data_IF_273217756287
#
_entry.id   IF_273217756287
#
_cell.length_a   1.000
_cell.length_b   1.000
_cell.length_c   1.000
_cell.angle_alpha   90.00
_cell.angle_beta   90.00
_cell.angle_gamma   90.00
#
_symmetry.space_group_name_H-M   'P 1'
#
loop_
_entity.id
_entity.type
_entity.pdbx_description
1 polymer ?
#
# COMPACT_ATOMS: atom_id res chain seq x y z
N UNK A 1 -17.54 -14.12 -4.02
CA UNK A 1 -15.77 -12.95 -4.19
C UNK A 1 -16.18 -12.58 -2.63
N UNK A 2 -17.20 -11.32 -2.03
CA UNK A 2 -16.73 -10.88 -1.35
C UNK A 2 -16.51 -11.95 -0.17
N UNK A 3 -17.00 -12.92 0.22
CA UNK A 3 -16.53 -13.61 1.31
C UNK A 3 -15.31 -13.76 1.06
N UNK A 4 -14.59 -14.41 0.28
CA UNK A 4 -12.95 -14.49 0.01
C UNK A 4 -12.08 -13.30 0.84
N UNK A 5 -12.73 -11.91 -0.07
CA UNK A 5 -11.94 -10.83 0.39
C UNK A 5 -12.03 -10.54 2.13
N UNK A 6 -13.29 -10.73 2.48
CA UNK A 6 -13.47 -10.27 4.21
C UNK A 6 -12.74 -11.38 4.81
N UNK A 7 -12.76 -12.65 4.47
CA UNK A 7 -12.16 -14.07 4.82
C UNK A 7 -10.17 -13.76 4.70
N UNK A 8 -10.12 -13.20 3.69
CA UNK A 8 -8.58 -12.56 3.84
C UNK A 8 -7.68 -12.61 4.86
N UNK A 9 -8.63 -11.16 5.34
CA UNK A 9 -7.95 -9.78 6.47
C UNK A 9 -7.33 -11.08 7.64
N UNK A 10 -8.02 -11.78 7.72
CA UNK A 10 -7.37 -12.61 9.00
C UNK A 10 -6.00 -13.08 8.70
N UNK A 11 -5.88 -13.38 7.50
CA UNK A 11 -4.54 -14.14 6.54
C UNK A 11 -3.72 -13.23 6.20
N UNK A 12 -4.13 -11.85 6.07
CA UNK A 12 -3.18 -11.08 5.23
C UNK A 12 -1.41 -11.04 7.01
N UNK A 13 -1.19 -12.04 7.02
CA UNK A 13 -0.19 -11.90 8.17
C UNK A 13 0.51 -10.79 8.24
N UNK A 14 1.61 -10.53 7.49
CA UNK A 14 2.16 -9.62 7.02
C UNK A 14 1.89 -8.03 7.62
N UNK A 15 0.31 -7.55 7.66
CA UNK A 15 0.14 -6.15 7.38
C UNK A 15 -0.29 -6.22 9.37
N UNK A 16 -0.37 -7.35 9.40
CA UNK A 16 -1.33 -7.63 11.36
C UNK A 16 -0.01 -7.64 11.93
N UNK A 17 1.25 -8.31 11.61
CA UNK A 17 2.21 -8.55 11.95
C UNK A 17 3.16 -7.01 12.09
N UNK A 18 3.17 -6.01 11.09
CA UNK A 18 3.78 -5.07 10.21
C UNK A 18 2.99 -3.98 11.76
N UNK A 19 1.07 -4.09 11.88
CA UNK A 19 0.74 -2.93 12.75
C UNK A 19 1.64 -3.22 14.11
N UNK A 20 0.97 -4.46 14.69
CA UNK A 20 1.71 -5.02 15.52
C UNK A 20 3.22 -4.93 15.91
N UNK A 21 4.04 -4.48 15.16
CA UNK A 21 5.39 -4.23 15.04
C UNK A 21 5.47 -2.57 15.69
N UNK A 22 4.53 -1.99 14.75
CA UNK A 22 4.43 -0.60 15.21
C UNK A 22 4.43 -0.40 16.23
N UNK A 23 3.36 -1.20 17.00
CA UNK A 23 2.77 -0.65 18.47
C UNK A 23 4.14 -1.13 19.27
N UNK A 24 4.49 -2.45 19.18
CA UNK A 24 5.55 -2.46 20.13
C UNK A 24 6.54 -2.25 20.07
N UNK A 25 7.26 -1.20 18.90
CA UNK A 25 8.31 -0.20 18.26
C UNK A 25 8.08 0.72 19.29
N UNK A 26 6.90 1.49 19.11
CA UNK A 26 6.65 2.67 19.65
C UNK A 26 6.04 2.85 21.34
N UNK A 27 5.53 1.80 21.71
CA UNK A 27 5.00 1.67 23.46
C UNK A 27 6.75 1.42 23.94
N UNK A 28 7.18 0.22 23.39
CA UNK A 28 8.68 -0.22 23.63
C UNK A 28 10.11 0.54 24.18
N UNK A 29 9.62 1.53 22.83
CA UNK A 29 10.97 2.71 22.46
C UNK A 29 12.04 1.83 21.78
N UNK A 30 11.87 0.47 21.47
CA UNK A 30 12.60 -0.49 20.77
C UNK A 30 13.05 -0.32 19.32
N UNK A 31 14.45 0.38 19.26
CA UNK A 31 15.29 0.70 17.86
C UNK A 31 15.89 -0.12 17.95
N UNK A 32 16.06 -0.80 16.48
CA UNK A 32 16.94 -2.20 15.63
C UNK A 32 17.74 -1.44 14.72
N UNK A 33 18.98 -1.94 15.11
CA UNK A 33 20.07 -1.77 13.77
C UNK A 33 20.52 -0.48 13.56
N UNK A 34 20.28 -0.39 12.12
CA UNK A 34 20.66 0.93 11.90
C UNK A 34 19.55 2.26 12.05
N UNK A 35 18.43 1.90 12.63
CA UNK A 35 17.29 2.99 13.65
C UNK A 35 17.32 3.61 14.74
N UNK A 36 18.16 2.31 15.67
CA UNK A 36 18.99 2.60 16.44
C UNK A 36 19.97 3.51 16.23
N UNK A 37 20.88 3.83 15.26
CA UNK A 37 21.96 4.78 15.53
C UNK A 37 21.37 6.19 14.67
N UNK A 38 20.41 5.93 14.06
CA UNK A 38 19.41 7.79 14.01
C UNK A 38 18.64 8.13 15.17
N UNK A 39 18.26 7.16 15.78
CA UNK A 39 17.46 7.66 16.76
C UNK A 39 18.48 8.27 18.10
N UNK A 40 19.30 7.43 18.32
CA UNK A 40 20.10 8.01 19.44
C UNK A 40 21.37 9.23 18.56
N UNK A 41 21.53 9.75 17.13
CA UNK A 41 22.04 10.70 16.88
C UNK A 41 21.04 12.03 17.10
N UNK A 42 19.68 11.69 16.72
CA UNK A 42 18.44 12.89 16.75
C UNK A 42 18.39 13.12 18.54
N UNK A 43 18.43 11.94 19.58
CA UNK A 43 18.61 12.04 20.64
C UNK A 43 19.36 12.89 21.17
N UNK A 44 20.93 12.66 21.19
CA UNK A 44 21.98 12.97 21.80
C UNK A 44 22.48 14.52 21.03
N UNK A 45 22.49 14.58 20.00
CA UNK A 45 23.01 15.95 19.16
C UNK A 45 22.09 16.75 18.56
N UNK A 46 20.58 16.54 18.95
CA UNK A 46 19.80 17.07 18.02
C UNK A 46 19.77 17.32 16.86
N UNK A 47 20.59 16.31 15.88
CA UNK A 47 20.48 16.50 14.65
C UNK A 47 19.61 15.68 13.59
N UNK A 48 18.93 15.38 13.11
CA UNK A 48 17.70 14.90 12.56
C UNK A 48 18.43 14.17 11.08
N UNK A 49 18.83 14.70 10.39
CA UNK A 49 19.73 14.37 9.91
C UNK A 49 21.28 13.99 10.00
N UNK A 50 21.73 12.83 8.79
CA UNK A 50 23.26 12.91 9.72
C UNK A 50 24.27 13.63 8.47
N UNK A 51 25.77 13.69 8.87
CA UNK A 51 26.38 14.61 8.39
C UNK A 51 26.76 14.33 6.98
N UNK A 52 26.20 15.38 6.05
CA UNK A 52 26.19 15.24 4.21
C UNK A 52 25.38 14.12 3.87
N UNK A 53 24.25 13.34 4.73
CA UNK A 53 22.75 13.50 4.24
C UNK A 53 21.85 14.34 3.75
N UNK A 54 21.46 14.39 2.70
CA UNK A 54 20.30 15.28 2.27
C UNK A 54 19.05 14.73 2.12
N UNK A 55 17.77 15.26 2.13
CA UNK A 55 16.55 14.65 1.70
C UNK A 55 16.50 14.74 0.07
N UNK A 56 15.60 13.45 -0.15
CA UNK A 56 15.65 13.34 -1.65
C UNK A 56 15.09 14.38 -2.35
N UNK A 57 13.93 14.97 -1.42
CA UNK A 57 13.58 16.70 -2.22
C UNK A 57 14.16 17.60 -1.10
N UNK A 58 15.09 18.51 -1.43
CA UNK A 58 15.42 19.40 -0.61
C UNK A 58 13.87 20.30 -0.39
N UNK A 59 13.93 20.37 0.85
CA UNK A 59 12.75 21.59 1.65
C UNK A 59 12.30 22.54 0.81
N UNK A 60 11.49 22.51 -0.41
CA UNK A 60 10.71 23.11 -0.80
C UNK A 60 10.43 23.65 0.21
N UNK A 61 10.91 25.21 0.64
CA UNK A 61 10.20 26.04 1.82
C UNK A 61 8.69 26.66 0.91
N UNK A 62 7.89 25.85 1.77
CA UNK A 62 6.41 26.30 0.66
C UNK A 62 6.53 27.65 1.01
N UNK A 63 6.83 28.50 -0.54
CA UNK A 63 6.78 30.01 -0.44
C UNK A 63 5.30 30.48 -0.36
N UNK A 64 4.97 30.13 1.04
CA UNK A 64 3.26 31.15 1.25
C UNK A 64 3.54 32.35 1.05
N UNK A 65 2.50 32.94 0.34
CA UNK A 65 2.27 34.69 0.72
C UNK A 65 2.55 35.14 1.83
N UNK A 66 3.41 36.22 1.30
CA UNK A 66 3.80 37.13 3.08
C UNK A 66 2.15 37.07 3.41
N UNK A 67 2.76 37.04 4.84
CA UNK A 67 0.96 36.80 5.91
C UNK A 67 0.25 35.74 5.65
N UNK A 68 0.89 34.94 5.25
CA UNK A 68 0.00 33.46 5.38
C UNK A 68 -0.02 32.29 6.43
N UNK A 69 -0.89 32.42 7.35
CA UNK A 69 -0.79 31.86 8.08
C UNK A 69 -1.15 29.79 8.09
N UNK A 70 -0.71 29.15 8.47
CA UNK A 70 -1.26 27.53 7.87
C UNK A 70 -2.44 27.14 9.08
N UNK A 71 -3.47 27.14 8.59
CA UNK A 71 -4.69 26.45 9.23
C UNK A 71 -4.76 25.14 9.02
N UNK A 72 -5.36 24.05 10.27
CA UNK A 72 -5.54 22.88 10.36
C UNK A 72 -6.76 22.65 9.07
N UNK A 73 -7.78 23.70 9.12
CA UNK A 73 -8.80 23.95 8.00
C UNK A 73 -8.00 23.23 6.67
N UNK A 74 -7.31 23.70 6.23
CA UNK A 74 -6.56 23.38 5.28
C UNK A 74 -6.13 21.68 4.74
N UNK A 75 -6.15 21.30 5.67
CA UNK A 75 -5.96 19.40 5.85
C UNK A 75 -7.48 19.05 5.96
N UNK A 76 -8.29 19.79 7.02
CA UNK A 76 -9.14 19.29 7.74
C UNK A 76 -10.52 19.03 6.76
N UNK A 77 -10.54 20.07 6.15
CA UNK A 77 -12.19 19.81 5.31
C UNK A 77 -11.58 19.55 3.86
N UNK A 78 -10.41 18.93 3.36
CA UNK A 78 -10.63 18.17 2.01
C UNK A 78 -10.73 16.81 2.34
N UNK A 79 -10.16 16.13 4.03
CA UNK A 79 -10.13 15.09 4.30
C UNK A 79 -11.74 15.14 4.62
N UNK A 80 -12.64 15.50 5.25
CA UNK A 80 -13.87 15.61 5.67
C UNK A 80 -14.74 15.27 4.03
N UNK A 81 -14.47 16.01 2.98
CA UNK A 81 -14.95 16.39 2.16
C UNK A 81 -14.82 14.47 1.37
N UNK A 82 -13.33 14.02 1.67
CA UNK A 82 -12.81 12.35 1.18
C UNK A 82 -13.95 11.38 1.99
N UNK A 83 -14.12 11.37 3.10
CA UNK A 83 -14.74 10.42 4.09
C UNK A 83 -16.76 10.54 3.58
N UNK A 84 -16.91 12.17 3.80
CA UNK A 84 -18.17 12.34 3.89
C UNK A 84 -18.61 12.31 2.12
N UNK A 85 -17.79 12.30 1.07
CA UNK A 85 -18.51 12.10 -0.16
C UNK A 85 -18.14 10.07 -0.30
N UNK A 86 -17.32 9.59 0.00
CA UNK A 86 -17.21 8.27 0.00
C UNK A 86 -18.46 7.48 0.54
N UNK A 87 -18.65 7.75 1.56
CA UNK A 87 -19.81 7.25 2.65
C UNK A 87 -21.04 7.48 2.10
N UNK A 88 -21.10 8.52 1.41
CA UNK A 88 -22.34 8.98 0.45
C UNK A 88 -22.86 8.17 -0.69
N UNK A 89 -21.52 8.44 -1.34
CA UNK A 89 -21.78 7.19 -2.89
C UNK A 89 -22.03 6.12 -2.32
N UNK A 90 -21.11 5.26 -1.34
CA UNK A 90 -21.45 4.36 -0.75
C UNK A 90 -22.71 3.59 0.04
N UNK A 91 -23.35 4.37 0.28
CA UNK A 91 -24.92 4.55 1.35
C UNK A 91 -26.03 4.70 -0.33
N UNK A 92 -25.62 5.57 -0.95
CA UNK A 92 -26.01 5.41 -2.14
C UNK A 92 -26.29 4.59 -3.14
N UNK A 93 -25.59 4.02 -3.31
CA UNK A 93 -25.17 3.03 -4.59
C UNK A 93 -25.46 1.70 -3.77
N UNK A 94 -25.19 1.53 -2.72
CA UNK A 94 -25.29 0.27 -2.16
C UNK A 94 -26.92 0.27 -1.54
N UNK A 95 -27.96 0.90 -1.86
CA UNK A 95 -29.07 1.20 -1.14
C UNK A 95 -29.17 0.70 0.24
N UNK A 96 -28.75 2.03 0.94
CA UNK A 96 -28.78 1.38 2.45
C UNK A 96 -30.18 1.68 3.19
N UNK A 97 -31.34 2.00 2.47
CA UNK A 97 -32.62 1.62 2.95
C UNK A 97 -33.36 0.12 2.23
N UNK A 98 -32.67 -0.04 1.57
CA UNK A 98 -33.33 -1.75 1.45
C UNK A 98 -31.91 -2.89 1.71
N UNK A 99 -30.91 -2.35 2.10
CA UNK A 99 -29.91 -3.57 2.38
C UNK A 99 -29.25 -3.66 3.60
N UNK A 100 -29.86 -2.48 4.50
CA UNK A 100 -29.09 -2.29 5.68
C UNK A 100 -27.90 -1.74 5.49
N UNK A 101 -27.32 -1.10 6.64
CA UNK A 101 -25.66 -1.03 7.07
C UNK A 101 -24.49 -2.10 6.17
N UNK A 102 -24.19 -3.23 6.63
CA UNK A 102 -23.97 -4.50 6.61
C UNK A 102 -23.61 -4.62 4.82
N UNK A 103 -25.13 -4.97 3.89
CA UNK A 103 -25.86 -5.47 3.35
C UNK A 103 -25.08 -4.08 2.22
N UNK A 104 -25.21 -2.98 2.78
CA UNK A 104 -25.02 -1.80 1.59
C UNK A 104 -23.31 -1.44 1.32
N UNK A 105 -22.69 -1.94 2.29
CA UNK A 105 -20.95 -1.72 2.00
C UNK A 105 -21.11 -3.09 0.81
N UNK A 106 -21.48 -4.16 1.17
CA UNK A 106 -21.62 -5.66 0.06
C UNK A 106 -22.30 -5.45 -1.88
N UNK A 107 -22.88 -4.40 -1.46
CA UNK A 107 -23.42 -4.09 -2.95
C UNK A 107 -22.97 -2.76 -3.36
N UNK A 108 -22.16 -2.01 -2.65
CA UNK A 108 -21.99 -0.47 -3.27
C UNK A 108 -21.20 -1.09 -4.59
N UNK A 109 -20.92 0.41 -5.22
CA UNK A 109 -20.21 0.48 -6.45
C UNK A 109 -18.94 1.27 -5.48
N UNK A 110 -17.87 0.53 -5.05
CA UNK A 110 -16.86 1.12 -4.29
C UNK A 110 -15.75 1.32 -5.18
N UNK A 111 -15.40 0.97 -6.66
CA UNK A 111 -15.15 1.87 -7.63
C UNK A 111 -15.50 3.27 -7.60
N UNK A 112 -16.77 3.61 -8.14
CA UNK A 112 -17.16 5.00 -8.08
C UNK A 112 -16.88 5.69 -6.91
N UNK A 113 -17.25 4.85 -5.95
CA UNK A 113 -17.56 6.23 -5.03
C UNK A 113 -16.28 6.22 -4.27
N UNK A 114 -14.82 5.57 -4.66
CA UNK A 114 -13.39 6.20 -4.51
C UNK A 114 -13.12 7.43 -5.44
N UNK A 115 -13.18 6.71 -6.90
CA UNK A 115 -13.20 8.35 -7.70
C UNK A 115 -14.19 9.21 -7.50
N UNK A 116 -15.37 9.19 -6.92
CA UNK A 116 -15.94 10.65 -6.36
C UNK A 116 -15.11 11.09 -5.31
N UNK A 117 -15.02 10.35 -4.64
CA UNK A 117 -14.47 11.00 -3.11
C UNK A 117 -12.85 11.51 -2.87
N UNK A 118 -12.29 11.26 -3.99
CA UNK A 118 -11.12 11.96 -4.84
C UNK A 118 -11.29 13.09 -5.38
N UNK A 119 -11.85 12.70 -6.25
CA UNK A 119 -12.73 14.26 -7.01
C UNK A 119 -13.12 15.58 -6.58
N UNK A 120 -13.97 15.09 -5.21
CA UNK A 120 -14.33 16.14 -4.25
C UNK A 120 -13.59 16.53 -3.22
N UNK A 121 -12.66 15.68 -3.29
CA UNK A 121 -11.06 15.78 -2.10
C UNK A 121 -10.42 16.96 -2.86
N UNK A 122 -10.46 16.54 -4.44
CA UNK A 122 -9.41 17.54 -5.31
C UNK A 122 -10.38 18.86 -5.04
N UNK A 123 -11.61 19.20 -5.47
CA UNK A 123 -12.11 20.24 -5.55
C UNK A 123 -11.88 21.22 -4.34
N UNK A 124 -11.96 20.65 -3.23
CA UNK A 124 -12.16 20.79 -1.53
C UNK A 124 -11.10 21.42 -1.64
N UNK A 125 -10.10 20.79 -1.75
CA UNK A 125 -8.33 21.47 -1.62
C UNK A 125 -8.17 22.18 -2.64
N UNK A 126 -8.60 22.50 -4.02
CA UNK A 126 -8.90 23.74 -4.89
C UNK A 126 -9.24 24.94 -4.41
N UNK A 127 -10.50 24.47 -4.05
CA UNK A 127 -11.45 25.90 -3.38
C UNK A 127 -10.72 26.58 -1.95
N UNK A 128 -10.23 25.61 -0.91
CA UNK A 128 -9.72 26.29 -0.18
C UNK A 128 -8.36 26.88 -0.49
N UNK A 129 -7.58 26.36 -0.91
CA UNK A 129 -6.20 27.15 -1.42
C UNK A 129 -6.50 28.48 -2.42
N UNK A 130 -7.54 28.51 -2.96
CA UNK A 130 -7.95 29.82 -3.81
C UNK A 130 -8.80 30.83 -2.80
N UNK A 131 -9.43 30.45 -1.89
CA UNK A 131 -10.49 31.39 -1.06
C UNK A 131 -9.26 31.59 0.39
N UNK A 132 -8.49 30.56 0.49
CA UNK A 132 -6.97 31.43 1.53
C UNK A 132 -6.04 32.04 0.81
N UNK A 133 -5.89 32.32 -0.69
CA UNK A 133 -5.12 33.39 -1.22
C UNK A 133 -3.56 32.58 -1.25
N UNK A 134 -3.77 31.11 -1.47
CA UNK A 134 -2.53 30.46 -1.64
C UNK A 134 -2.09 30.59 -3.04
N UNK A 135 -3.05 30.26 -3.64
CA UNK A 135 -3.06 30.57 -5.27
C UNK A 135 -4.35 30.60 -6.07
N UNK A 136 -3.83 31.17 -7.29
CA UNK A 136 -4.95 31.66 -8.31
C UNK A 136 -5.60 30.06 -8.66
N UNK A 137 -7.15 30.50 -9.26
CA UNK A 137 -7.88 29.80 -9.72
C UNK A 137 -7.14 28.50 -10.32
N UNK A 138 -6.39 28.87 -11.71
CA UNK A 138 -6.09 28.88 -12.91
C UNK A 138 -4.63 27.87 -12.40
N UNK A 139 -3.98 28.22 -11.45
CA UNK A 139 -2.83 27.11 -10.65
C UNK A 139 -2.68 26.32 -9.89
N UNK A 140 -4.59 26.02 -9.63
CA UNK A 140 -5.13 25.11 -8.52
C UNK A 140 -5.38 23.94 -9.55
N UNK A 141 -5.79 24.38 -10.83
CA UNK A 141 -6.22 23.25 -11.49
C UNK A 141 -5.33 22.99 -12.19
N UNK A 142 -3.88 23.41 -12.74
CA UNK A 142 -2.56 23.00 -13.58
C UNK A 142 -2.29 22.17 -12.44
N UNK A 143 -2.37 22.37 -10.91
CA UNK A 143 -1.58 21.00 -9.61
C UNK A 143 -1.78 19.99 -9.56
N UNK A 144 -3.31 19.96 -10.12
CA UNK A 144 -4.24 18.73 -9.95
C UNK A 144 -4.04 18.09 -11.18
N UNK A 145 -4.05 18.65 -12.41
CA UNK A 145 -3.25 18.17 -13.83
C UNK A 145 -2.01 17.80 -13.94
N UNK A 146 -1.58 18.28 -13.36
CA UNK A 146 0.16 17.80 -13.20
C UNK A 146 0.18 16.96 -12.40
N UNK A 147 -0.26 16.67 -11.08
CA UNK A 147 -0.50 15.51 -10.00
C UNK A 147 -0.88 14.23 -10.72
N UNK A 148 -2.05 14.25 -11.74
CA UNK A 148 -2.70 13.52 -12.46
C UNK A 148 -1.37 12.54 -13.48
N UNK A 149 -1.02 13.55 -14.10
CA UNK A 149 -0.11 13.36 -15.15
C UNK A 149 1.58 12.65 -14.73
N UNK A 150 1.88 13.31 -13.36
CA UNK A 150 3.07 12.58 -12.41
C UNK A 150 2.11 11.29 -12.29
N UNK A 151 1.25 10.54 -12.81
CA UNK A 151 0.77 9.26 -11.55
C UNK A 151 0.18 8.28 -12.78
N UNK A 152 0.32 8.86 -13.84
CA UNK A 152 -0.06 8.12 -15.27
C UNK A 152 0.86 6.81 -15.31
N UNK A 153 2.20 6.55 -14.95
CA UNK A 153 2.59 5.43 -15.07
C UNK A 153 2.35 4.17 -14.18
N UNK A 154 1.86 4.27 -13.36
CA UNK A 154 0.96 3.71 -11.97
C UNK A 154 -0.25 2.66 -12.86
N UNK A 155 -1.41 3.70 -13.83
CA UNK A 155 -2.06 2.52 -14.32
C UNK A 155 -1.64 2.08 -15.87
N UNK A 156 -0.89 2.52 -16.11
CA UNK A 156 0.14 1.75 -17.59
C UNK A 156 0.32 1.16 -17.10
N UNK A 157 1.44 0.62 -15.84
CA UNK A 157 2.08 -0.28 -15.59
C UNK A 157 1.02 -1.81 -14.87
N UNK A 158 -0.37 -1.18 -14.38
CA UNK A 158 -0.96 -2.20 -14.17
C UNK A 158 -2.30 -2.32 -15.27
N UNK A 159 -2.13 -2.08 -16.20
CA UNK A 159 -2.69 -2.44 -17.13
C UNK A 159 -1.67 -3.29 -18.18
N UNK A 160 -0.16 -3.40 -18.19
CA UNK A 160 0.71 -4.25 -18.71
C UNK A 160 0.43 -5.70 -17.58
N UNK A 161 0.28 -5.25 -16.62
CA UNK A 161 0.39 -6.24 -15.74
C UNK A 161 -0.75 -7.29 -15.76
N UNK A 162 -2.21 -6.59 -15.88
CA UNK A 162 -3.35 -7.59 -15.80
C UNK A 162 -3.18 -7.94 -17.38
N UNK A 163 -2.65 -7.37 -18.57
CA UNK A 163 -2.61 -8.01 -19.86
C UNK A 163 -1.64 -9.10 -20.01
N UNK A 164 -0.92 -9.02 -18.80
CA UNK A 164 0.41 -10.21 -19.04
C UNK A 164 -0.43 -11.32 -18.18
N UNK A 165 -1.17 -10.63 -16.72
CA UNK A 165 -2.10 -12.15 -15.81
C UNK A 165 -3.13 -12.74 -16.61
N UNK A 166 -3.70 -11.96 -17.99
CA UNK A 166 -4.66 -12.49 -18.41
C UNK A 166 -3.66 -13.77 -19.26
N UNK A 167 -2.90 -13.38 -19.89
CA UNK A 167 -2.12 -14.56 -20.76
C UNK A 167 -1.64 -15.24 -20.50
N UNK A 168 -1.27 -15.25 -18.90
CA UNK A 168 -0.95 -16.42 -18.01
C UNK A 168 -1.82 -17.43 -17.50
N UNK A 169 -3.18 -16.79 -16.94
CA UNK A 169 -4.41 -17.12 -17.33
C UNK A 169 -4.47 -18.42 -18.34
N UNK A 170 -4.56 -17.57 -19.63
CA UNK A 170 -5.20 -18.60 -20.56
C UNK A 170 -4.18 -19.46 -20.98
N UNK A 171 -3.12 -19.46 -20.98
CA UNK A 171 -1.95 -20.36 -21.55
C UNK A 171 -1.95 -21.48 -20.03
N UNK A 172 -2.87 -21.31 -18.85
CA UNK A 172 -3.17 -22.40 -17.95
C UNK A 172 -1.33 -22.42 -16.91
N UNK A 173 -0.73 -21.59 -17.13
CA UNK A 173 0.07 -21.79 -16.25
C UNK A 173 0.21 -21.84 -14.80
N UNK A 174 -0.83 -21.46 -14.32
CA UNK A 174 -0.97 -21.89 -12.78
C UNK A 174 -1.55 -22.95 -12.57
N UNK A 175 -1.96 -24.04 -13.33
CA UNK A 175 -2.44 -25.82 -13.65
C UNK A 175 -1.09 -26.44 -13.84
N UNK A 176 -0.37 -25.88 -14.57
CA UNK A 176 0.84 -26.81 -14.96
C UNK A 176 2.05 -26.46 -14.30
N UNK A 177 1.92 -25.37 -13.07
CA UNK A 177 3.22 -25.27 -12.37
C UNK A 177 2.35 -26.18 -11.09
N UNK A 178 1.24 -26.00 -10.66
CA UNK A 178 0.34 -26.78 -9.92
C UNK A 178 0.76 -28.38 -9.81
N UNK A 179 0.42 -28.45 -11.16
CA UNK A 179 0.59 -29.78 -11.35
C UNK A 179 2.89 -30.73 -11.38
N UNK A 180 3.30 -29.96 -11.35
CA UNK A 180 4.96 -30.15 -11.00
C UNK A 180 5.20 -29.72 -9.66
N UNK A 181 4.38 -28.87 -9.06
CA UNK A 181 4.39 -28.58 -7.48
C UNK A 181 4.06 -29.58 -7.08
N UNK A 182 2.70 -29.91 -7.53
CA UNK A 182 1.96 -31.78 -6.58
C UNK A 182 2.93 -33.02 -6.53
N UNK A 183 3.96 -33.13 -7.65
CA UNK A 183 4.71 -34.13 -7.08
C UNK A 183 5.88 -34.18 -6.88
N UNK A 184 5.99 -33.07 -6.37
CA UNK A 184 7.44 -32.39 -5.49
C UNK A 184 7.61 -32.04 -3.89
N UNK A 185 6.16 -31.53 -4.00
CA UNK A 185 6.18 -30.59 -2.56
C UNK A 185 4.60 -30.83 -1.49
N UNK A 186 4.85 -30.94 -0.51
CA UNK A 186 3.90 -31.25 0.49
C UNK A 186 2.65 -29.45 0.59
N UNK A 187 1.86 -29.81 0.67
CA UNK A 187 0.41 -28.64 0.47
C UNK A 187 1.18 -27.70 0.93
N UNK A 188 1.14 -28.03 2.22
CA UNK A 188 1.76 -26.92 3.68
C UNK A 188 3.27 -26.09 2.88
N UNK A 189 3.97 -26.57 2.42
CA UNK A 189 5.11 -25.34 2.09
C UNK A 189 4.48 -25.02 0.80
N UNK A 190 3.31 -24.66 -0.12
CA UNK A 190 2.85 -24.15 -1.23
C UNK A 190 2.52 -22.60 -0.49
N UNK A 191 1.98 -22.01 0.38
CA UNK A 191 2.19 -20.74 0.70
C UNK A 191 3.19 -20.06 0.98
N UNK A 192 4.55 -20.68 1.71
CA UNK A 192 5.00 -20.16 2.25
C UNK A 192 6.30 -19.46 0.69
N UNK A 193 6.08 -20.86 -0.21
CA UNK A 193 6.75 -20.48 -1.31
C UNK A 193 6.28 -19.39 -2.25
N UNK A 194 4.85 -19.09 -2.17
CA UNK A 194 4.14 -18.54 -2.69
C UNK A 194 4.95 -16.90 -1.93
N UNK A 195 4.36 -16.59 -0.86
CA UNK A 195 5.47 -15.68 -0.24
C UNK A 195 6.65 -15.26 -0.36
N UNK A 196 7.38 -16.45 -0.39
CA UNK A 196 8.55 -15.62 -0.82
C UNK A 196 9.05 -15.44 -2.18
N UNK A 197 8.60 -16.13 -3.27
CA UNK A 197 8.54 -15.50 -4.77
C UNK A 197 7.88 -13.95 -4.79
N UNK A 198 6.79 -14.13 -4.32
CA UNK A 198 5.97 -12.94 -4.79
C UNK A 198 6.58 -11.66 -3.31
N UNK A 199 7.10 -11.95 -2.68
CA UNK A 199 8.11 -10.64 -1.86
C UNK A 199 9.45 -10.87 -2.60
N UNK A 200 10.03 -11.69 -3.37
CA UNK A 200 11.12 -11.10 -4.02
C UNK A 200 10.63 -10.53 -5.54
N UNK A 201 9.58 -10.68 -6.26
CA UNK A 201 9.02 -9.98 -7.09
C UNK A 201 8.90 -8.72 -6.95
N UNK A 202 8.40 -8.60 -5.92
CA UNK A 202 7.40 -7.33 -5.00
C UNK A 202 8.99 -6.01 -5.04
N UNK A 203 9.52 -6.86 -4.15
CA UNK A 203 10.81 -6.04 -4.14
C UNK A 203 11.48 -5.60 -5.36
N UNK A 204 12.62 -6.32 -6.00
CA UNK A 204 12.82 -6.46 -7.50
C UNK A 204 11.82 -5.23 -8.48
N UNK A 205 10.35 -5.30 -8.40
CA UNK A 205 9.63 -4.07 -9.08
C UNK A 205 9.22 -2.92 -8.43
N UNK A 206 9.55 -2.70 -6.78
CA UNK A 206 8.99 -1.72 -6.33
C UNK A 206 7.68 -1.69 -6.14
N UNK A 207 6.47 -2.81 -6.50
CA UNK A 207 5.21 -2.66 -6.93
C UNK A 207 4.21 -3.78 -6.09
N UNK A 208 3.55 -3.77 -4.81
CA UNK A 208 3.07 -4.81 -4.43
C UNK A 208 1.48 -4.69 -5.70
N UNK A 209 1.44 -3.81 -6.12
CA UNK A 209 -0.35 -4.39 -7.39
C UNK A 209 0.39 -5.37 -8.79
N UNK A 210 1.53 -5.00 -8.86
CA UNK A 210 2.41 -5.54 -9.87
C UNK A 210 2.17 -7.15 -9.38
N UNK A 211 2.72 -6.95 -8.63
CA UNK A 211 3.13 -8.26 -7.80
C UNK A 211 2.04 -9.87 -7.58
N UNK A 212 0.60 -8.82 -6.99
CA UNK A 212 -0.63 -9.11 -7.19
C UNK A 212 -1.27 -9.57 -8.39
N UNK A 213 -0.95 -8.81 -9.16
CA UNK A 213 -1.61 -9.10 -10.79
C UNK A 213 -0.81 -10.27 -11.30
N UNK A 214 0.07 -10.42 -11.17
CA UNK A 214 1.28 -11.50 -11.48
C UNK A 214 0.99 -13.02 -11.08
N UNK A 215 0.74 -13.07 -9.55
CA UNK A 215 1.01 -14.06 -8.84
C UNK A 215 -0.38 -14.63 -8.64
N UNK A 216 -1.72 -13.72 -8.67
CA UNK A 216 -3.35 -14.55 -8.62
C UNK A 216 -3.54 -15.51 -9.28
N UNK A 217 -3.10 -15.21 -10.79
CA UNK A 217 -3.57 -16.46 -11.75
C UNK A 217 -2.62 -17.63 -11.41
N UNK A 218 -1.44 -17.38 -11.12
CA UNK A 218 -1.09 -18.56 -10.26
C UNK A 218 -0.95 -19.12 -9.90
N UNK A 219 -1.23 -18.49 -8.32
CA UNK A 219 -1.49 -19.10 -6.83
C UNK A 219 -2.95 -19.47 -6.55
N UNK A 220 -4.14 -18.90 -7.37
CA UNK A 220 -5.30 -19.45 -6.85
C UNK A 220 -5.36 -20.90 -7.70
N UNK A 221 -5.07 -21.32 -8.89
CA UNK A 221 -5.32 -22.34 -8.86
C UNK A 221 -4.55 -23.48 -8.52
N UNK A 222 -3.23 -22.65 -8.13
CA UNK A 222 -2.95 -23.91 -6.99
C UNK A 222 -3.20 -24.53 -5.42
N UNK A 223 -3.60 -23.10 -5.38
CA UNK A 223 -4.56 -23.39 -4.34
C UNK A 223 -5.67 -24.34 -4.13
N UNK A 224 -6.91 -24.17 -5.00
CA UNK A 224 -7.96 -24.88 -5.64
C UNK A 224 -7.62 -26.90 -6.14
N UNK A 225 -5.99 -26.67 -6.53
CA UNK A 225 -5.61 -28.11 -6.82
C UNK A 225 -5.08 -28.57 -5.28
N UNK A 226 -4.58 -28.01 -4.85
CA UNK A 226 -4.18 -28.76 -3.02
C UNK A 226 -5.26 -28.96 -2.13
N UNK A 227 -6.12 -27.86 -2.55
CA UNK A 227 -7.54 -28.17 -1.10
C UNK A 227 -7.07 -26.79 -0.23
N UNK A 228 -6.28 -25.93 -0.36
CA UNK A 228 -5.90 -24.63 0.34
C UNK A 228 -7.21 -23.80 0.32
N UNK A 229 -7.49 -23.42 1.21
CA UNK A 229 -8.56 -22.31 1.03
C UNK A 229 -8.64 -20.77 0.29
N UNK A 230 -9.17 -20.19 -0.32
CA UNK A 230 -9.05 -19.15 -1.32
C UNK A 230 -8.89 -18.01 -0.73
N UNK A 231 -9.31 -17.69 0.73
CA UNK A 231 -8.76 -17.09 1.67
C UNK A 231 -7.79 -16.82 2.00
N UNK A 232 -7.12 -17.80 2.13
CA UNK A 232 -5.72 -18.10 2.67
C UNK A 232 -4.71 -17.76 1.62
N UNK A 233 -5.17 -17.98 0.93
CA UNK A 233 -3.73 -17.98 -0.58
C UNK A 233 -3.98 -16.22 -1.09
N UNK A 234 -4.90 -15.91 -1.38
CA UNK A 234 -5.11 -14.59 -1.14
C UNK A 234 -4.76 -14.09 -0.29
N UNK A 235 -4.36 -13.80 0.95
CA UNK A 235 -3.85 -13.40 1.92
C UNK A 235 -2.54 -13.41 1.85
N UNK A 236 -2.07 -14.61 1.67
CA UNK A 236 -0.39 -14.75 1.32
C UNK A 236 0.23 -14.23 0.35
N UNK A 237 -0.74 -13.99 -0.83
CA UNK A 237 0.17 -13.49 -1.90
C UNK A 237 -0.15 -11.33 -1.84
N UNK A 238 -1.09 -11.47 -1.13
CA UNK A 238 -1.00 -10.16 -0.33
C UNK A 238 -0.01 -9.61 0.07
N UNK A 239 0.25 -10.31 1.48
CA UNK A 239 1.19 -10.25 2.38
C UNK A 239 2.60 -10.44 1.64
N UNK A 240 3.15 -10.86 0.54
CA UNK A 240 4.14 -11.06 0.16
C UNK A 240 4.72 -10.14 -0.82
N UNK A 241 3.27 -9.27 -1.46
CA UNK A 241 3.24 -8.30 -2.28
C UNK A 241 4.17 -7.24 -1.28
N UNK A 242 3.19 -6.71 -0.04
CA UNK A 242 3.60 -5.84 1.01
C UNK A 242 4.72 -5.61 1.06
N UNK A 243 5.29 -7.10 1.75
CA UNK A 243 6.55 -7.09 2.38
C UNK A 243 8.07 -6.66 1.48
N UNK A 244 7.47 -7.41 -0.12
CA UNK A 244 8.45 -7.14 -1.04
C UNK A 244 8.93 -5.39 -1.20
N UNK A 245 7.18 -4.60 -1.32
CA UNK A 245 7.50 -3.37 -1.83
C UNK A 245 7.53 -2.43 -0.74
N UNK A 246 7.44 -2.71 0.84
CA UNK A 246 8.04 -2.30 2.12
C UNK A 246 9.66 -1.92 1.83
N UNK A 247 10.23 -3.18 1.85
CA UNK A 247 11.67 -3.51 1.32
C UNK A 247 11.67 -2.52 0.51
N UNK A 248 11.23 -2.69 -0.89
CA UNK A 248 12.04 -2.21 -1.70
C UNK A 248 12.52 -0.88 -1.47
N UNK A 249 13.90 -0.34 -2.30
CA UNK A 249 14.45 0.81 -2.47
C UNK A 249 13.84 2.01 -3.72
N UNK A 250 13.29 0.99 -4.63
CA UNK A 250 12.69 1.68 -5.58
C UNK A 250 11.09 2.04 -5.41
N UNK A 251 10.48 1.54 -4.50
CA UNK A 251 9.05 2.01 -4.01
C UNK A 251 8.26 2.77 -4.29
N UNK A 252 7.43 3.02 -4.93
CA UNK A 252 6.76 4.76 -5.12
C UNK A 252 6.15 5.13 -3.67
N UNK A 253 5.62 3.68 -2.85
CA UNK A 253 5.17 4.08 -1.29
C UNK A 253 6.47 4.48 -0.28
N UNK A 254 7.21 3.71 -0.70
CA UNK A 254 8.61 4.35 0.34
C UNK A 254 8.84 5.65 -0.26
N UNK A 255 9.33 5.79 -1.25
CA UNK A 255 9.32 7.20 -2.13
C UNK A 255 8.90 8.08 -1.48
N UNK A 256 7.21 8.14 -1.51
CA UNK A 256 6.33 8.97 -1.15
C UNK A 256 6.38 9.52 0.64
N UNK A 257 6.81 8.01 1.40
CA UNK A 257 7.08 8.33 2.46
C UNK A 257 8.13 8.83 3.07
N UNK A 258 9.04 8.80 2.54
CA UNK A 258 10.58 9.43 2.86
C UNK A 258 10.43 11.00 2.40
N UNK A 259 10.04 11.14 1.25
CA UNK A 259 10.16 12.52 0.83
C UNK A 259 8.48 13.36 1.87
N UNK A 260 7.94 12.54 2.09
CA UNK A 260 6.86 13.38 3.18
C UNK A 260 7.56 13.58 4.78
N UNK A 261 8.06 12.12 5.09
CA UNK A 261 8.83 12.77 6.22
C UNK A 261 10.46 13.32 6.10
N UNK A 262 10.49 14.28 4.43
CA UNK A 262 11.75 15.14 4.86
C UNK A 262 13.00 14.73 5.22
N UNK A 263 12.57 12.82 4.94
CA UNK A 263 13.98 12.37 5.15
C UNK A 263 14.93 11.46 4.16
N UNK A 264 15.95 11.17 4.28
CA UNK A 264 17.08 10.45 3.17
C UNK A 264 16.38 9.70 2.76
N UNK A 265 16.29 8.93 1.55
CA UNK A 265 15.28 7.94 1.55
C UNK A 265 16.08 6.72 1.30
N UNK A 266 17.11 6.74 1.47
CA UNK A 266 18.25 5.62 1.57
C UNK A 266 18.36 5.27 3.14
N UNK A 267 18.47 6.22 3.55
CA UNK A 267 18.79 6.23 4.81
C UNK A 267 17.15 5.26 5.18
N UNK A 268 16.02 5.88 4.88
CA UNK A 268 14.76 5.60 5.44
C UNK A 268 14.80 4.19 4.99
N UNK A 269 15.09 3.72 3.22
CA UNK A 269 14.94 2.61 3.49
C UNK A 269 15.73 0.94 4.28
N UNK A 270 16.91 1.89 4.68
CA UNK A 270 18.06 1.11 5.26
C UNK A 270 17.57 0.78 6.38
N UNK A 271 17.07 2.06 7.42
CA UNK A 271 16.17 1.42 8.37
C UNK A 271 14.84 1.07 8.70
N UNK A 272 14.14 0.84 7.89
CA UNK A 272 12.92 0.33 7.60
C UNK A 272 13.23 -1.27 7.58
N UNK A 273 14.08 -1.82 6.62
CA UNK A 273 14.19 -3.12 5.99
C UNK A 273 14.54 -4.30 7.68
N UNK A 274 15.34 -3.83 8.54
CA UNK A 274 15.37 -5.01 9.64
C UNK A 274 14.07 -5.05 10.19
N UNK A 275 13.21 -4.11 10.05
CA UNK A 275 11.52 -4.29 11.29
C UNK A 275 10.77 -5.67 9.82
N UNK A 276 10.83 -5.13 8.75
CA UNK A 276 10.34 -5.18 7.68
C UNK A 276 10.70 -6.91 6.82
N UNK A 277 12.00 -7.19 7.19
CA UNK A 277 12.67 -8.47 7.54
C UNK A 277 12.06 -9.16 8.61
N UNK A 278 11.80 -8.98 10.57
CA UNK A 278 11.76 -9.39 10.90
C UNK A 278 10.12 -9.44 10.79
N UNK A 279 9.55 -9.01 9.95
CA UNK A 279 8.06 -9.06 10.17
C UNK A 279 7.70 -9.81 9.07
N UNK A 280 8.56 -10.14 7.94
CA UNK A 280 8.41 -11.23 6.73
C UNK A 280 8.76 -12.71 7.12
N UNK A 281 9.45 -12.66 7.86
CA UNK A 281 9.88 -13.69 8.21
C UNK A 281 8.90 -14.00 9.42
N UNK A 282 8.24 -13.99 10.30
CA UNK A 282 7.19 -14.30 11.18
C UNK A 282 6.40 -14.19 10.08
N UNK A 283 5.72 -13.89 9.15
CA UNK A 283 4.55 -14.14 8.16
C UNK A 283 4.90 -15.79 7.89
N UNK A 284 6.28 -15.96 7.02
CA UNK A 284 6.41 -16.76 6.56
C UNK A 284 6.41 -17.86 7.35
N UNK A 285 7.08 -17.84 8.58
CA UNK A 285 6.61 -19.27 9.32
C UNK A 285 4.76 -19.41 9.75
N UNK A 286 4.50 -18.38 10.09
CA UNK A 286 2.77 -18.30 9.91
C UNK A 286 2.34 -19.03 8.71
N UNK A 287 2.84 -18.87 7.49
CA UNK A 287 2.46 -19.67 6.04
C UNK A 287 3.09 -21.08 6.49
N UNK A 288 4.22 -20.69 6.57
CA UNK A 288 4.64 -22.81 6.97
C UNK A 288 3.55 -23.05 7.98
N UNK A 289 3.36 -23.16 8.88
CA UNK A 289 3.08 -23.63 9.86
C UNK A 289 1.23 -23.75 10.13
N UNK A 290 0.85 -22.43 9.62
CA UNK A 290 -0.65 -21.95 9.77
C UNK A 290 -1.37 -22.60 8.88
N UNK A 291 -1.31 -23.36 7.75
CA UNK A 291 -2.29 -23.70 6.61
C UNK A 291 -2.61 -25.07 6.84
#
# INVERSE_FOLDING_TARGET
EWGVWAGMLKYNMYSLFAILTVFIVAIGDINIGPMYKEEMRARREGKVLGDGVQPLTPEKKAEFPEGYEPTLISFVLPMAALFVSLFAVIFWTGDLAANGFAGCFRNANIPVAIMVAFICTGITAGIVGVVKGLWKPIKSFNTFVNGMIELINVPFILVCAWSLGSVVSTMGTGEFLAGIVAEHLTPGLVPGLIFLFGALISFSTGSSWGTWSLLMPIAFPMAVRFGIPPAYIVGCVISSGLFGDQCSPISDTTVLSSTGGSCNHIVHVMTQIPYGVTVGVSALIGFLFGG
#
